data_IF_403966843683
#
_entry.id   IF_403966843683
#
_cell.length_a   1.000
_cell.length_b   1.000
_cell.length_c   1.000
_cell.angle_alpha   90.00
_cell.angle_beta   90.00
_cell.angle_gamma   90.00
#
_symmetry.space_group_name_H-M   'P 1'
#
loop_
_entity.id
_entity.type
_entity.pdbx_description
1 polymer ?
#
# COMPACT_ATOMS: atom_id res chain seq x y z
N UNK A 1 -29.55 19.01 33.04
CA UNK A 1 -28.43 18.61 31.83
C UNK A 1 -28.12 17.44 31.52
N UNK A 2 -28.79 16.55 30.63
CA UNK A 2 -28.24 15.32 30.61
C UNK A 2 -26.90 15.15 30.48
N UNK A 3 -26.42 13.90 30.83
CA UNK A 3 -25.05 13.27 30.92
C UNK A 3 -24.67 13.03 29.32
N UNK A 4 -24.03 13.88 28.58
CA UNK A 4 -23.54 14.36 27.59
C UNK A 4 -21.98 13.20 27.43
N UNK A 5 -22.60 12.25 26.69
CA UNK A 5 -21.32 10.77 26.76
C UNK A 5 -19.66 11.50 25.43
N UNK A 6 -19.07 12.34 25.74
CA UNK A 6 -18.18 12.34 25.26
C UNK A 6 -17.45 11.47 24.37
N UNK A 7 -17.76 11.37 22.83
CA UNK A 7 -17.01 10.85 21.74
C UNK A 7 -15.87 11.19 21.09
N UNK A 8 -14.57 10.73 20.94
CA UNK A 8 -13.40 11.10 20.28
C UNK A 8 -13.91 10.84 18.97
N UNK A 9 -14.19 12.03 17.90
CA UNK A 9 -14.13 11.88 16.90
C UNK A 9 -13.27 12.61 15.95
N UNK A 10 -12.92 11.25 14.55
CA UNK A 10 -11.66 11.71 14.34
C UNK A 10 -12.03 13.51 12.91
N UNK A 11 -11.85 14.31 13.63
CA UNK A 11 -12.47 15.54 12.69
C UNK A 11 -12.46 15.29 11.61
N UNK A 12 -11.59 15.40 10.61
CA UNK A 12 -11.63 15.05 8.88
C UNK A 12 -13.08 14.47 9.07
N UNK A 13 -13.34 13.34 9.10
CA UNK A 13 -14.56 12.71 8.78
C UNK A 13 -15.64 13.19 9.11
N UNK A 14 -15.52 13.92 10.68
CA UNK A 14 -17.00 14.78 11.28
C UNK A 14 -17.28 15.91 10.49
N UNK A 15 -16.05 16.28 9.96
CA UNK A 15 -16.53 17.65 9.04
C UNK A 15 -16.82 17.23 7.41
N UNK A 16 -16.00 15.84 6.89
CA UNK A 16 -16.90 15.85 5.83
C UNK A 16 -18.29 15.38 5.73
N UNK A 17 -18.94 14.72 6.54
CA UNK A 17 -20.11 13.90 7.41
C UNK A 17 -21.17 15.16 7.39
N UNK A 18 -20.50 16.86 8.12
CA UNK A 18 -21.20 17.39 8.27
C UNK A 18 -21.73 18.48 6.97
N UNK A 19 -20.54 18.13 6.21
CA UNK A 19 -20.83 19.06 4.89
C UNK A 19 -20.99 18.72 3.61
N UNK A 20 -20.57 17.54 3.06
CA UNK A 20 -20.42 16.28 2.54
C UNK A 20 -22.03 15.55 2.23
N UNK A 21 -21.84 14.57 3.50
CA UNK A 21 -22.76 13.91 3.79
C UNK A 21 -21.92 12.64 4.10
N UNK A 22 -22.81 10.86 4.36
CA UNK A 22 -22.20 10.03 4.82
C UNK A 22 -21.29 9.67 3.92
N UNK A 23 -19.95 9.22 4.75
CA UNK A 23 -18.90 8.05 4.27
C UNK A 23 -19.69 6.79 4.13
N UNK A 24 -19.71 6.41 2.59
CA UNK A 24 -20.07 5.30 2.16
C UNK A 24 -19.21 4.29 3.12
N UNK A 25 -20.34 3.19 3.02
CA UNK A 25 -19.71 1.94 3.59
C UNK A 25 -18.58 0.79 2.57
N UNK A 26 -17.61 1.01 3.79
CA UNK A 26 -15.94 0.39 2.86
C UNK A 26 -15.27 0.91 2.38
N UNK A 27 -15.61 2.67 2.91
CA UNK A 27 -14.95 3.25 2.34
C UNK A 27 -14.30 4.44 3.34
N UNK A 28 -12.54 4.84 2.88
CA UNK A 28 -11.94 5.82 3.93
C UNK A 28 -11.89 6.66 3.10
N UNK A 29 -11.66 8.19 3.89
CA UNK A 29 -10.99 9.45 3.45
C UNK A 29 -9.74 9.14 2.92
N UNK A 30 -9.30 9.32 1.37
CA UNK A 30 -7.90 10.00 1.06
C UNK A 30 -7.97 11.79 1.09
N UNK A 31 -6.84 11.53 2.24
CA UNK A 31 -6.22 13.16 1.89
C UNK A 31 -5.62 13.74 0.18
N UNK A 32 -5.89 13.93 -0.50
CA UNK A 32 -5.35 14.51 -1.95
C UNK A 32 -4.37 15.22 -1.58
N UNK A 33 -4.50 16.44 -0.84
CA UNK A 33 -3.11 17.40 -0.54
C UNK A 33 -1.93 16.76 0.43
N UNK A 34 -2.32 15.37 0.87
CA UNK A 34 -1.23 14.10 1.60
C UNK A 34 -0.70 15.05 2.94
N UNK A 35 -1.88 16.27 3.69
CA UNK A 35 -1.77 16.97 4.87
C UNK A 35 -2.64 16.18 6.30
N UNK A 36 -1.83 15.39 7.05
CA UNK A 36 -3.14 14.54 8.09
C UNK A 36 -3.93 15.41 8.58
N UNK A 37 -3.76 16.65 8.84
CA UNK A 37 -4.07 17.88 9.65
C UNK A 37 -5.19 18.11 8.91
N UNK A 38 -5.43 18.28 7.18
CA UNK A 38 -6.71 18.82 6.59
C UNK A 38 -7.76 18.41 7.12
N UNK A 39 -8.62 18.99 7.37
CA UNK A 39 -10.37 18.43 7.33
C UNK A 39 -10.80 19.33 6.46
N UNK A 40 -10.50 20.05 5.21
CA UNK A 40 -11.26 20.85 4.41
C UNK A 40 -11.62 19.93 3.20
N UNK A 41 -13.37 19.31 3.14
CA UNK A 41 -13.30 17.83 2.27
C UNK A 41 -13.54 18.09 1.24
N UNK A 42 -12.99 19.74 0.43
CA UNK A 42 -12.87 19.66 -0.98
C UNK A 42 -11.61 19.24 -1.10
N UNK A 43 -10.03 18.87 -0.23
CA UNK A 43 -9.08 18.18 -0.15
C UNK A 43 -9.67 16.52 0.16
N UNK A 44 -10.29 15.90 0.07
CA UNK A 44 -10.61 14.34 0.57
C UNK A 44 -12.08 13.79 -0.16
N UNK A 45 -11.21 12.48 -0.39
CA UNK A 45 -11.94 12.05 -1.56
C UNK A 45 -12.18 10.02 -0.85
N UNK A 46 -13.81 10.01 -0.33
CA UNK A 46 -13.55 8.24 -0.29
C UNK A 46 -13.60 7.20 -1.36
N UNK A 47 -12.18 6.60 -1.28
CA UNK A 47 -11.75 5.53 -1.30
C UNK A 47 -12.00 4.17 -0.73
N UNK A 48 -12.00 3.47 -1.38
CA UNK A 48 -10.99 1.75 -0.56
C UNK A 48 -9.70 1.86 0.00
N UNK A 49 -9.90 1.67 1.25
CA UNK A 49 -8.42 1.27 1.53
C UNK A 49 -7.18 0.73 0.50
N UNK A 50 -7.59 0.09 -0.11
CA UNK A 50 -6.78 -0.80 -1.28
C UNK A 50 -6.20 0.60 -2.19
N UNK A 51 -7.50 1.71 -2.84
CA UNK A 51 -6.79 2.70 -2.93
C UNK A 51 -5.86 4.19 -2.42
N UNK A 52 -6.32 4.12 -1.18
CA UNK A 52 -5.81 4.98 -0.06
C UNK A 52 -4.35 4.13 -0.07
N UNK A 53 -4.57 3.16 0.50
CA UNK A 53 -2.73 2.47 0.54
C UNK A 53 -1.80 2.56 -0.72
N UNK A 54 -2.34 2.41 -1.74
CA UNK A 54 -1.71 2.29 -3.10
C UNK A 54 -1.29 3.67 -3.77
N UNK A 55 -1.98 4.62 -3.26
CA UNK A 55 -1.25 6.16 -3.51
C UNK A 55 -0.72 6.82 -2.48
N UNK A 56 -0.53 6.40 -1.21
CA UNK A 56 0.25 6.57 -0.12
C UNK A 56 1.87 6.15 -0.37
N UNK A 57 2.53 6.55 0.83
CA UNK A 57 4.26 6.54 0.57
C UNK A 57 4.43 5.10 1.20
N UNK A 58 3.59 4.20 1.56
CA UNK A 58 3.64 2.69 2.41
C UNK A 58 5.02 1.84 1.56
N UNK A 59 5.39 0.88 2.24
CA UNK A 59 6.59 -0.33 1.42
C UNK A 59 5.43 -1.13 0.31
N UNK A 60 4.48 -1.26 1.29
CA UNK A 60 3.47 -1.83 0.17
C UNK A 60 3.06 -0.86 -0.99
N UNK A 61 2.96 0.44 -1.58
CA UNK A 61 2.29 0.71 -2.27
C UNK A 61 3.93 1.34 -3.24
N UNK A 62 4.85 1.33 -2.60
CA UNK A 62 6.45 1.28 -3.10
C UNK A 62 6.87 0.15 -4.07
N UNK A 63 6.46 -1.30 -3.38
CA UNK A 63 6.63 -2.27 -3.96
C UNK A 63 5.98 -2.80 -5.48
N UNK A 64 4.71 -2.20 -4.80
CA UNK A 64 3.68 -2.28 -6.02
C UNK A 64 4.12 -1.36 -7.46
N UNK A 65 4.54 -0.17 -7.20
CA UNK A 65 4.70 0.80 -8.16
C UNK A 65 6.50 -0.36 -8.83
N UNK A 66 7.05 -0.09 -8.16
CA UNK A 66 8.16 -1.61 -8.50
C UNK A 66 8.29 -1.70 -9.55
N UNK A 67 8.95 -0.91 -11.05
CA UNK A 67 9.31 -1.55 -12.63
C UNK A 67 10.25 -2.35 -12.17
N UNK A 68 11.12 -2.07 -11.48
CA UNK A 68 12.48 -3.47 -11.13
C UNK A 68 12.89 -4.27 -9.86
N UNK A 69 13.24 -5.21 -9.83
CA UNK A 69 13.64 -6.13 -8.60
C UNK A 69 15.16 -5.30 -7.97
N UNK A 70 15.25 -5.60 -6.71
CA UNK A 70 16.58 -4.98 -6.23
C UNK A 70 17.64 -5.57 -6.82
N UNK A 71 17.74 -6.39 -7.45
CA UNK A 71 19.21 -6.18 -8.24
C UNK A 71 18.87 -5.57 -9.90
N UNK A 72 18.01 -4.98 -9.78
CA UNK A 72 17.82 -4.09 -11.63
C UNK A 72 17.37 -4.75 -12.47
N UNK A 73 17.08 -6.20 -12.21
CA UNK A 73 16.00 -6.52 -12.96
C UNK A 73 14.52 -6.28 -13.76
N UNK A 74 13.85 -6.16 -14.45
CA UNK A 74 12.74 -5.46 -14.89
C UNK A 74 11.99 -6.81 -14.34
N UNK A 75 10.65 -6.04 -14.46
CA UNK A 75 9.80 -7.31 -13.74
C UNK A 75 8.70 -7.29 -14.91
N UNK A 76 8.50 -8.03 -16.00
CA UNK A 76 8.10 -8.41 -17.38
C UNK A 76 7.35 -9.91 -16.80
N UNK A 77 6.02 -9.92 -17.21
CA UNK A 77 5.58 -11.13 -17.40
C UNK A 77 6.56 -12.40 -17.31
N UNK A 78 7.35 -12.62 -18.17
CA UNK A 78 8.28 -13.54 -18.36
C UNK A 78 9.18 -13.62 -16.99
N UNK A 79 9.66 -12.31 -16.76
CA UNK A 79 10.48 -12.34 -15.08
C UNK A 79 10.14 -12.28 -14.10
N UNK A 80 8.48 -12.51 -14.14
CA UNK A 80 7.86 -12.23 -12.66
C UNK A 80 6.83 -13.66 -12.46
N UNK A 81 7.39 -13.85 -11.20
CA UNK A 81 6.41 -14.36 -10.18
C UNK A 81 5.76 -14.43 -8.82
N UNK A 82 4.83 -15.20 -8.43
CA UNK A 82 3.81 -14.67 -7.52
C UNK A 82 4.24 -16.02 -6.32
N UNK A 83 4.69 -15.75 -5.09
CA UNK A 83 4.72 -16.77 -4.56
C UNK A 83 4.72 -16.22 -3.15
N UNK A 84 3.79 -16.65 -2.17
CA UNK A 84 3.58 -16.70 -0.89
C UNK A 84 2.71 -14.67 -0.83
N UNK A 85 2.33 -14.19 -1.60
CA UNK A 85 1.57 -13.35 -1.69
C UNK A 85 2.47 -12.32 -2.26
N UNK A 86 3.90 -12.51 -2.47
CA UNK A 86 5.02 -11.87 -2.97
C UNK A 86 5.48 -11.74 -4.10
N UNK A 87 6.07 -10.43 -4.81
CA UNK A 87 6.55 -10.66 -6.56
C UNK A 87 7.84 -11.02 -6.36
N UNK A 88 8.09 -11.89 -6.98
CA UNK A 88 9.65 -12.11 -6.83
C UNK A 88 10.50 -12.45 -9.07
N UNK A 89 11.29 -12.58 -9.01
CA UNK A 89 12.27 -12.25 -10.45
C UNK A 89 12.83 -13.73 -10.88
N UNK A 90 12.67 -14.07 -11.27
CA UNK A 90 12.77 -15.30 -11.92
C UNK A 90 14.34 -15.30 -12.10
N UNK A 91 15.12 -14.48 -12.79
CA UNK A 91 16.44 -13.93 -13.01
C UNK A 91 17.28 -13.88 -11.59
N UNK A 92 16.59 -13.68 -10.71
CA UNK A 92 17.50 -13.74 -9.27
C UNK A 92 16.86 -15.12 -8.72
N UNK A 93 16.30 -15.73 -9.20
CA UNK A 93 16.05 -17.11 -8.72
C UNK A 93 16.88 -17.99 -9.42
N UNK A 94 17.08 -17.89 -10.39
CA UNK A 94 18.04 -18.66 -11.15
C UNK A 94 19.48 -18.69 -10.21
N UNK A 95 19.96 -17.24 -10.18
CA UNK A 95 21.41 -16.75 -10.09
C UNK A 95 21.42 -18.04 -8.55
N UNK A 96 20.34 -17.51 -7.44
CA UNK A 96 20.31 -18.13 -6.48
C UNK A 96 20.97 -19.48 -6.35
N UNK A 97 19.66 -20.17 -7.16
CA UNK A 97 19.82 -21.46 -7.33
C UNK A 97 20.82 -22.05 -8.31
N UNK A 98 22.03 -21.36 -8.95
CA UNK A 98 23.02 -21.63 -9.72
C UNK A 98 24.34 -21.51 -8.31
N UNK A 99 24.22 -20.27 -7.54
CA UNK A 99 25.39 -20.35 -6.02
C UNK A 99 25.29 -21.42 -5.32
N UNK A 100 23.97 -21.81 -5.04
CA UNK A 100 23.73 -23.18 -4.24
C UNK A 100 23.98 -24.70 -4.75
N UNK A 101 23.99 -24.75 -5.99
CA UNK A 101 24.65 -25.68 -6.37
C UNK A 101 26.19 -25.96 -6.66
N UNK A 102 26.80 -24.59 -6.59
CA UNK A 102 28.08 -24.30 -6.81
C UNK A 102 28.44 -24.70 -5.20
N UNK A 103 28.26 -24.44 -4.36
CA UNK A 103 28.62 -24.87 -2.95
C UNK A 103 28.50 -25.92 -2.35
N UNK A 104 27.10 -26.85 -3.21
CA UNK A 104 26.68 -28.15 -2.61
C UNK A 104 28.33 -28.70 -3.14
N UNK A 105 28.51 -28.90 -4.53
CA UNK A 105 29.74 -29.17 -5.31
C UNK A 105 30.61 -29.49 -4.66
N UNK A 106 31.01 -28.00 -3.70
CA UNK A 106 32.30 -28.20 -3.56
C UNK A 106 32.95 -28.85 -1.98
N UNK A 107 31.46 -29.48 -1.39
CA UNK A 107 31.11 -30.31 -0.36
C UNK A 107 31.24 -31.68 -0.08
N UNK A 108 32.10 -32.44 -1.50
CA UNK A 108 31.53 -33.08 -1.77
C UNK A 108 33.38 -34.22 -2.63
#
# INVERSE_FOLDING_TARGET
MPDGERKNVVVHRFVYESLVGPIPEGLVLDHLCRVRACCNPAHLEPVTDRVNILRGASITAANARKTHCDHGHEFTSQNTYRHRGRRLCRACNRDAVARYAAVRKGRT
#
